data_IF_610788717858
#
_entry.id   IF_610788717858
#
_cell.length_a   1.000
_cell.length_b   1.000
_cell.length_c   1.000
_cell.angle_alpha   90.00
_cell.angle_beta   90.00
_cell.angle_gamma   90.00
#
_symmetry.space_group_name_H-M   'P 1'
#
loop_
_entity.id
_entity.type
_entity.pdbx_description
1 polymer ?
#
# COMPACT_ATOMS: atom_id res chain seq x y z
N UNK A 1 -0.32 18.39 0.89
CA UNK A 1 -0.14 16.82 1.60
C UNK A 1 -1.70 15.73 1.91
N UNK A 2 -1.24 15.00 1.38
CA UNK A 2 -2.54 14.09 1.65
C UNK A 2 -1.91 12.77 2.25
N UNK A 3 -3.14 11.97 3.13
CA UNK A 3 -2.93 10.63 3.33
C UNK A 3 -3.31 9.17 2.33
N UNK A 4 -3.41 8.59 2.29
CA UNK A 4 -3.84 7.53 1.26
C UNK A 4 -4.17 6.33 2.34
N UNK A 5 -4.94 5.68 2.51
CA UNK A 5 -4.77 4.39 2.94
C UNK A 5 -5.99 3.72 2.10
N UNK A 6 -5.39 3.03 1.36
CA UNK A 6 -5.64 1.75 1.13
C UNK A 6 -5.82 0.13 1.41
N UNK A 7 -7.10 -0.22 1.07
CA UNK A 7 -7.16 -1.63 2.01
C UNK A 7 -7.59 -2.49 0.58
N UNK A 8 -6.47 -3.18 0.05
CA UNK A 8 -6.96 -4.18 -0.98
C UNK A 8 -6.84 -5.54 -0.52
N UNK A 9 -7.91 -6.39 -0.55
CA UNK A 9 -8.49 -7.52 -0.25
C UNK A 9 -7.72 -8.36 -1.61
N UNK A 10 -6.91 -9.13 -1.24
CA UNK A 10 -6.28 -10.21 -2.30
C UNK A 10 -6.92 -11.44 -2.43
N UNK A 11 -6.84 -12.45 -3.19
CA UNK A 11 -7.53 -13.66 -2.98
C UNK A 11 -7.22 -14.80 -1.70
N UNK A 12 -7.99 -15.43 -1.29
CA UNK A 12 -7.66 -16.47 -0.41
C UNK A 12 -6.06 -17.01 -0.47
N UNK A 13 -5.42 -16.80 0.58
CA UNK A 13 -3.79 -16.85 0.53
C UNK A 13 -2.63 -16.97 0.08
N UNK A 14 -3.38 -15.59 -0.70
CA UNK A 14 -2.39 -14.72 -1.81
C UNK A 14 -1.67 -13.25 -1.47
N UNK A 15 -1.88 -13.52 0.07
CA UNK A 15 -1.08 -12.22 0.61
C UNK A 15 0.69 -11.80 0.28
N UNK A 16 1.25 -12.79 0.47
CA UNK A 16 2.56 -13.00 0.24
C UNK A 16 2.85 -12.61 -0.91
N UNK A 17 2.12 -13.38 -1.92
CA UNK A 17 2.52 -13.22 -3.63
C UNK A 17 2.59 -11.52 -3.91
N UNK A 18 1.30 -11.09 -3.03
CA UNK A 18 0.86 -9.38 -3.75
C UNK A 18 1.90 -9.09 -3.01
N UNK A 19 2.31 -8.82 -1.44
CA UNK A 19 3.78 -8.30 -1.36
C UNK A 19 4.81 -8.22 -1.94
N UNK A 20 5.47 -9.86 -2.86
CA UNK A 20 6.40 -10.21 -3.35
C UNK A 20 6.30 -9.29 -4.50
N UNK A 21 5.30 -8.68 -5.04
CA UNK A 21 5.04 -7.96 -6.31
C UNK A 21 5.49 -6.69 -5.89
N UNK A 22 4.45 -6.15 -5.07
CA UNK A 22 4.47 -4.85 -4.51
C UNK A 22 5.77 -4.58 -4.48
N UNK A 23 6.12 -4.95 -3.21
CA UNK A 23 8.11 -4.69 -2.83
C UNK A 23 8.86 -4.48 -4.29
N UNK A 24 8.32 -4.36 -5.41
CA UNK A 24 9.62 -4.69 -6.77
C UNK A 24 9.24 -3.27 -7.23
N UNK A 25 8.16 -2.63 -6.73
CA UNK A 25 7.84 -1.54 -7.42
C UNK A 25 7.76 -0.16 -6.19
N UNK A 26 8.23 -0.65 -4.96
CA UNK A 26 8.28 0.42 -3.54
C UNK A 26 9.35 1.26 -4.05
N UNK A 27 10.18 1.09 -5.01
CA UNK A 27 11.43 1.59 -4.48
C UNK A 27 11.47 2.64 -5.61
N UNK A 28 10.93 2.29 -7.11
CA UNK A 28 10.17 3.19 -8.25
C UNK A 28 8.99 4.27 -7.57
N UNK A 29 8.25 4.04 -6.78
CA UNK A 29 7.07 4.25 -6.47
C UNK A 29 7.65 5.78 -5.51
N UNK A 30 8.50 5.48 -4.26
CA UNK A 30 8.98 6.09 -3.72
C UNK A 30 10.20 7.27 -4.22
N UNK A 31 10.70 7.07 -5.53
CA UNK A 31 10.89 8.45 -6.17
C UNK A 31 10.59 8.76 -7.64
N UNK A 32 9.36 8.81 -7.07
CA UNK A 32 8.06 9.56 -7.76
C UNK A 32 8.52 11.16 -7.53
N UNK A 33 7.39 12.21 -7.80
CA UNK A 33 7.84 13.37 -7.50
C UNK A 33 6.11 13.33 -6.69
N UNK A 34 6.94 13.94 -5.63
CA UNK A 34 5.69 14.81 -4.49
C UNK A 34 5.38 12.85 -3.93
N UNK A 35 5.88 11.80 -3.88
CA UNK A 35 5.93 10.70 -2.93
C UNK A 35 6.65 11.24 -1.93
N UNK A 36 6.03 11.00 -0.48
CA UNK A 36 6.60 11.17 0.57
C UNK A 36 6.86 10.28 1.97
N UNK A 37 5.96 9.31 1.31
CA UNK A 37 5.79 7.83 2.08
C UNK A 37 5.05 6.89 0.84
N UNK A 38 5.46 5.41 1.16
CA UNK A 38 5.06 4.61 0.76
C UNK A 38 5.37 2.91 1.05
N UNK A 39 4.08 2.36 1.43
CA UNK A 39 4.68 1.14 1.88
C UNK A 39 3.63 -0.05 1.91
N UNK A 40 3.36 -1.35 1.76
CA UNK A 40 2.46 -1.77 2.34
C UNK A 40 2.34 -2.52 3.90
N UNK A 41 1.26 -2.40 4.44
CA UNK A 41 1.52 -2.86 5.64
C UNK A 41 0.39 -4.54 5.73
N UNK A 42 0.36 -4.67 7.21
CA UNK A 42 -0.58 -6.24 7.09
C UNK A 42 -0.61 -6.24 8.92
N UNK A 43 -1.97 -6.59 9.30
CA UNK A 43 -2.25 -6.91 10.52
C UNK A 43 -1.59 -7.80 11.34
N UNK A 44 -1.37 -6.68 12.39
CA UNK A 44 -0.46 -7.70 13.64
C UNK A 44 -1.05 -8.15 14.44
N UNK A 45 -1.29 -9.48 14.86
CA UNK A 45 -2.07 -9.91 15.72
C UNK A 45 -1.88 -9.82 17.29
N UNK A 46 -2.07 -8.81 18.14
CA UNK A 46 -1.95 -8.25 19.24
C UNK A 46 -3.28 -8.99 20.51
N UNK A 47 -2.91 -8.28 21.50
CA UNK A 47 -3.59 -8.53 22.78
C UNK A 47 -4.77 -7.08 23.37
N UNK A 48 -4.63 -6.74 22.20
CA UNK A 48 -5.22 -4.79 22.74
C UNK A 48 -6.43 -5.18 21.79
N UNK A 49 -7.77 -4.92 23.16
CA UNK A 49 -8.78 -5.41 22.80
C UNK A 49 -9.84 -4.29 21.73
N UNK A 50 -9.03 -3.17 21.91
CA UNK A 50 -9.63 -2.27 20.73
C UNK A 50 -8.94 -2.67 18.96
N UNK A 51 -8.02 -3.08 18.94
CA UNK A 51 -7.65 -3.78 17.38
C UNK A 51 -8.72 -4.27 17.18
N UNK A 52 -8.90 -4.70 15.38
CA UNK A 52 -9.43 -5.56 15.49
C UNK A 52 -8.73 -6.80 14.96
N UNK A 53 -9.42 -8.03 14.77
CA UNK A 53 -9.18 -9.23 14.29
C UNK A 53 -7.83 -9.10 12.89
N UNK A 54 -7.14 -10.33 13.02
CA UNK A 54 -6.19 -9.84 11.91
C UNK A 54 -7.23 -10.02 10.69
N UNK A 55 -6.94 -9.64 9.17
CA UNK A 55 -7.49 -9.61 8.00
C UNK A 55 -6.70 -10.73 7.06
N UNK A 56 -6.28 -11.56 6.93
CA UNK A 56 -5.09 -12.45 6.53
C UNK A 56 -5.33 -12.52 5.39
N UNK A 57 -6.04 -12.21 4.53
CA UNK A 57 -6.09 -11.29 2.94
C UNK A 57 -6.71 -10.30 2.67
N UNK A 58 -6.18 -9.22 3.48
CA UNK A 58 -5.72 -7.61 3.12
C UNK A 58 -4.55 -6.96 4.03
N UNK A 59 -4.34 -6.57 2.68
CA UNK A 59 -2.56 -5.64 2.98
C UNK A 59 -3.27 -4.14 2.58
N UNK A 60 -3.16 -3.42 3.80
CA UNK A 60 -3.25 -2.07 3.88
C UNK A 60 -1.85 -1.37 3.04
N UNK A 61 -1.95 -0.51 2.50
CA UNK A 61 -0.86 0.63 2.01
C UNK A 61 -1.85 1.41 2.97
N UNK A 62 -0.34 2.22 3.43
CA UNK A 62 0.07 3.53 3.81
C UNK A 62 0.71 4.33 2.66
N UNK A 63 0.03 5.56 2.50
CA UNK A 63 0.81 6.61 1.76
C UNK A 63 1.03 7.92 2.01
N UNK A 64 2.06 8.95 1.47
CA UNK A 64 1.71 10.04 1.86
C UNK A 64 1.80 10.98 0.64
N UNK A 65 1.36 11.72 -0.04
CA UNK A 65 1.78 12.13 -1.41
C UNK A 65 1.75 13.77 -1.01
N UNK A 66 1.90 14.77 -1.77
CA UNK A 66 2.01 16.35 -1.93
C UNK A 66 0.85 16.81 -2.18
N UNK A 67 0.72 15.91 -3.13
CA UNK A 67 -1.04 16.88 -3.46
C UNK A 67 -1.62 15.63 -4.27
N UNK A 68 -3.16 15.95 -4.68
CA UNK A 68 -3.82 15.08 -5.48
C UNK A 68 -3.35 14.68 -6.72
N UNK A 69 -2.83 15.52 -7.39
CA UNK A 69 -2.63 15.41 -8.88
C UNK A 69 -1.06 14.70 -9.12
N UNK A 70 -0.20 14.90 -7.74
CA UNK A 70 0.85 13.43 -7.52
C UNK A 70 0.25 12.09 -7.57
N UNK A 71 -0.29 12.24 -6.58
CA UNK A 71 -1.44 10.93 -6.49
C UNK A 71 -2.09 10.50 -8.13
N UNK A 72 -2.58 10.98 -8.50
CA UNK A 72 -3.37 10.99 -9.94
C UNK A 72 -2.03 10.62 -10.65
N UNK A 73 -0.99 11.57 -10.87
CA UNK A 73 -0.11 10.77 -11.80
C UNK A 73 0.44 9.84 -11.76
N UNK A 74 0.90 8.98 -10.73
CA UNK A 74 1.21 7.71 -9.86
C UNK A 74 0.17 6.67 -10.31
N UNK A 75 -1.21 6.55 -10.02
CA UNK A 75 -2.18 5.55 -10.44
C UNK A 75 -2.36 5.37 -12.00
N UNK A 76 -1.00 6.29 -12.94
CA UNK A 76 -0.94 6.29 -14.17
C UNK A 76 0.48 5.90 -14.60
N UNK A 77 1.50 5.60 -13.63
CA UNK A 77 2.68 5.46 -14.19
C UNK A 77 2.89 4.08 -14.65
N UNK A 78 4.00 3.44 -15.28
CA UNK A 78 3.99 2.37 -16.05
C UNK A 78 4.33 1.14 -14.52
N UNK A 79 4.93 1.26 -13.78
CA UNK A 79 4.81 0.02 -12.66
C UNK A 79 3.67 -0.20 -12.12
N UNK A 80 2.51 0.66 -11.96
CA UNK A 80 2.15 0.87 -11.84
C UNK A 80 0.78 -0.19 -12.34
N UNK A 81 0.87 -0.27 -13.83
CA UNK A 81 -0.30 -0.49 -14.91
C UNK A 81 0.80 -2.24 -15.20
N UNK A 82 2.16 -2.52 -14.98
CA UNK A 82 2.34 -3.73 -15.27
C UNK A 82 1.72 -5.03 -14.43
#
# INVERSE_FOLDING_TARGET
MIHVIAAITVQPGRRDDFLAEFHKIVADVRAEEGCLDYGPTVDFPTNIPAQPAERPDVVTVVEKWESLDHLEAHLIAPHMLA
#
